data_IF_152034623353
#
_entry.id   IF_152034623353
#
_cell.length_a   1.000
_cell.length_b   1.000
_cell.length_c   1.000
_cell.angle_alpha   90.00
_cell.angle_beta   90.00
_cell.angle_gamma   90.00
#
_symmetry.space_group_name_H-M   'P 1'
#
loop_
_entity.id
_entity.type
_entity.pdbx_description
1 polymer ?
#
# COMPACT_ATOMS: atom_id res chain seq x y z
N UNK A 1 33.30 59.70 -52.47
CA UNK A 1 32.07 60.38 -51.34
C UNK A 1 30.32 60.07 -52.22
N UNK A 2 30.08 59.49 -51.93
CA UNK A 2 29.37 58.89 -50.53
C UNK A 2 28.00 57.83 -50.56
N UNK A 3 29.08 56.95 -49.23
CA UNK A 3 27.89 55.74 -48.70
C UNK A 3 27.32 54.94 -49.75
N UNK A 4 27.11 53.69 -49.87
CA UNK A 4 27.03 52.53 -49.43
C UNK A 4 26.89 51.90 -47.95
N UNK A 5 25.95 52.64 -47.10
CA UNK A 5 25.52 52.17 -45.90
C UNK A 5 24.33 50.73 -45.77
N UNK A 6 25.03 49.72 -45.27
CA UNK A 6 24.43 48.60 -44.97
C UNK A 6 23.47 48.62 -43.86
N UNK A 7 22.29 48.27 -44.25
CA UNK A 7 21.08 48.17 -43.81
C UNK A 7 21.13 46.48 -42.72
N UNK A 8 22.16 46.86 -41.62
CA UNK A 8 21.54 45.23 -40.64
C UNK A 8 20.05 45.59 -39.73
N UNK A 9 19.32 45.21 -39.79
CA UNK A 9 18.43 44.19 -38.54
C UNK A 9 16.77 43.90 -39.18
N UNK A 10 16.79 43.32 -40.44
CA UNK A 10 15.52 42.65 -40.28
C UNK A 10 15.62 41.41 -39.04
N UNK A 11 14.84 41.57 -38.00
CA UNK A 11 14.68 40.03 -37.12
C UNK A 11 14.52 38.59 -37.86
N UNK A 12 15.31 37.99 -37.39
CA UNK A 12 15.48 36.69 -38.01
C UNK A 12 14.19 35.97 -37.18
N UNK A 13 13.00 36.06 -37.83
CA UNK A 13 11.78 35.36 -37.88
C UNK A 13 11.84 33.95 -37.81
N UNK A 14 12.86 33.34 -37.27
CA UNK A 14 12.95 31.87 -37.54
C UNK A 14 12.93 31.30 -36.06
N UNK A 15 11.75 30.73 -35.41
CA UNK A 15 11.00 30.40 -35.49
C UNK A 15 9.76 30.35 -34.51
N UNK A 16 8.76 31.13 -33.84
CA UNK A 16 8.32 31.50 -33.26
C UNK A 16 7.31 30.08 -32.71
N UNK A 17 7.05 29.56 -33.35
CA UNK A 17 6.11 28.53 -33.48
C UNK A 17 7.22 27.04 -33.07
N UNK A 18 8.32 27.04 -33.87
CA UNK A 18 9.51 25.85 -33.30
C UNK A 18 10.10 26.25 -31.97
N UNK A 19 10.06 27.76 -31.32
CA UNK A 19 9.79 28.24 -29.89
C UNK A 19 8.78 27.32 -28.78
N UNK A 20 7.52 27.42 -29.47
CA UNK A 20 6.91 26.98 -28.40
C UNK A 20 6.59 25.66 -28.57
N UNK A 21 6.73 24.90 -29.71
CA UNK A 21 7.05 23.32 -29.64
C UNK A 21 7.95 23.12 -28.84
N UNK A 22 9.37 23.69 -28.49
CA UNK A 22 10.10 23.18 -27.47
C UNK A 22 9.73 23.47 -26.25
N UNK A 23 8.42 24.16 -25.80
CA UNK A 23 8.32 24.57 -24.62
C UNK A 23 7.40 23.38 -23.97
N UNK A 24 6.61 23.20 -25.10
CA UNK A 24 5.20 22.43 -24.13
C UNK A 24 5.90 20.95 -23.34
N UNK A 25 7.47 20.41 -23.73
CA UNK A 25 7.44 19.30 -23.15
C UNK A 25 8.07 19.57 -21.89
N UNK A 26 8.32 20.67 -21.77
CA UNK A 26 9.08 21.10 -20.33
C UNK A 26 7.81 21.57 -19.10
N UNK A 27 6.40 21.91 -19.67
CA UNK A 27 6.01 22.35 -19.32
C UNK A 27 4.56 20.71 -18.39
N UNK A 28 4.64 19.87 -19.57
CA UNK A 28 3.97 18.26 -19.64
C UNK A 28 5.07 17.68 -18.42
N UNK A 29 6.62 17.66 -18.42
CA UNK A 29 7.06 16.88 -17.81
C UNK A 29 7.29 17.57 -16.26
N UNK A 30 6.82 19.24 -16.13
CA UNK A 30 6.87 19.39 -14.87
C UNK A 30 5.57 19.13 -13.99
N UNK A 31 4.69 19.20 -14.75
CA UNK A 31 3.22 18.43 -14.45
C UNK A 31 3.18 17.23 -13.99
N UNK A 32 4.16 16.20 -14.52
CA UNK A 32 4.37 14.42 -14.23
C UNK A 32 5.19 14.35 -13.34
N UNK A 33 6.25 15.03 -13.07
CA UNK A 33 7.00 15.68 -11.79
C UNK A 33 6.12 15.68 -10.64
N UNK A 34 5.16 16.66 -10.27
CA UNK A 34 4.34 17.10 -9.17
C UNK A 34 3.45 15.57 -9.05
N UNK A 35 3.05 15.72 -10.17
CA UNK A 35 2.16 14.32 -9.18
C UNK A 35 2.63 13.25 -9.68
N UNK A 36 3.72 13.36 -9.69
CA UNK A 36 4.43 11.68 -9.30
C UNK A 36 5.23 11.96 -7.83
N UNK A 37 5.17 13.22 -7.36
CA UNK A 37 5.78 13.90 -5.91
C UNK A 37 4.47 13.64 -5.43
N UNK A 38 3.22 14.21 -5.68
CA UNK A 38 2.04 13.96 -4.79
C UNK A 38 1.80 12.46 -4.49
N UNK A 39 2.07 11.41 -5.61
CA UNK A 39 1.48 10.69 -5.90
C UNK A 39 2.26 9.71 -4.26
N UNK A 40 3.30 9.84 -4.35
CA UNK A 40 4.61 9.62 -3.70
C UNK A 40 4.41 10.12 -2.57
N UNK A 41 4.41 11.11 -2.41
CA UNK A 41 3.78 12.08 -0.49
C UNK A 41 2.29 11.41 -0.01
N UNK A 42 1.71 10.91 -1.10
CA UNK A 42 0.22 10.38 -0.09
C UNK A 42 0.60 8.80 0.02
N UNK A 43 1.21 8.15 -0.93
CA UNK A 43 1.67 6.70 -0.62
C UNK A 43 2.21 6.20 0.34
N UNK A 44 3.81 7.50 0.67
CA UNK A 44 4.25 7.41 1.94
C UNK A 44 3.45 7.83 3.45
N UNK A 45 2.40 8.63 2.86
CA UNK A 45 1.55 8.93 3.88
C UNK A 45 0.49 7.40 4.63
N UNK A 46 0.06 7.31 3.10
CA UNK A 46 -0.92 6.22 3.54
C UNK A 46 -0.10 5.09 4.28
N UNK A 47 1.55 4.55 3.81
CA UNK A 47 2.38 3.44 4.60
C UNK A 47 2.42 4.08 6.00
N UNK A 48 3.12 5.03 6.27
CA UNK A 48 2.79 5.65 7.71
C UNK A 48 1.81 5.50 8.44
N UNK A 49 0.70 5.43 7.60
CA UNK A 49 -0.32 5.41 8.73
C UNK A 49 -0.53 3.69 9.42
N UNK A 50 -0.55 3.19 8.46
CA UNK A 50 -0.72 1.25 7.98
C UNK A 50 0.41 0.92 9.09
N UNK A 51 1.55 1.39 9.21
CA UNK A 51 2.70 1.04 9.96
C UNK A 51 2.26 0.99 10.88
N UNK A 52 2.67 2.32 11.47
CA UNK A 52 2.03 2.86 13.07
C UNK A 52 1.00 1.56 13.63
N UNK A 53 -0.26 1.86 12.63
CA UNK A 53 -1.42 1.13 13.23
C UNK A 53 -1.22 -0.60 13.95
N UNK A 54 -0.49 -1.25 12.51
CA UNK A 54 0.32 -2.82 13.00
C UNK A 54 1.66 -2.51 13.77
N UNK A 55 2.14 -1.32 14.44
CA UNK A 55 2.71 -1.56 15.53
C UNK A 55 2.37 -1.49 16.93
N UNK A 56 1.01 -0.36 16.61
CA UNK A 56 0.23 -0.65 18.12
C UNK A 56 -0.60 -1.75 18.57
N UNK A 57 -0.76 -2.18 16.97
CA UNK A 57 -1.57 -3.64 17.26
C UNK A 57 -0.64 -4.37 17.95
N UNK A 58 0.58 -4.88 17.16
CA UNK A 58 1.25 -5.70 17.82
C UNK A 58 1.43 -5.39 19.06
N UNK A 59 2.70 -4.07 19.26
CA UNK A 59 2.33 -4.07 21.03
C UNK A 59 1.69 -4.33 22.07
N UNK A 60 0.03 -3.65 21.76
CA UNK A 60 -1.54 -4.20 22.99
C UNK A 60 -1.26 -5.45 22.32
N UNK A 61 -0.86 -6.40 21.22
CA UNK A 61 -1.44 -7.73 21.62
C UNK A 61 -0.06 -8.63 22.05
N UNK A 62 0.61 -8.30 22.41
CA UNK A 62 1.95 -8.36 23.09
C UNK A 62 1.63 -7.82 24.55
N UNK A 63 0.95 -6.78 24.90
CA UNK A 63 0.89 -6.81 26.55
C UNK A 63 -0.19 -7.37 26.83
N UNK A 64 -1.49 -7.11 25.94
CA UNK A 64 -2.53 -8.33 26.31
C UNK A 64 -2.05 -9.81 26.47
N UNK A 65 -1.03 -10.63 25.33
CA UNK A 65 -0.23 -11.56 25.93
C UNK A 65 -0.33 -11.66 27.41
N UNK A 66 0.89 -10.99 27.70
CA UNK A 66 1.88 -10.82 28.74
C UNK A 66 0.46 -10.88 29.77
N UNK A 67 -0.52 -10.17 30.17
CA UNK A 67 -1.67 -9.82 30.76
C UNK A 67 -1.99 -11.07 31.14
N UNK A 68 -2.56 -11.59 29.69
CA UNK A 68 -3.01 -12.96 29.59
C UNK A 68 -2.76 -14.35 30.47
N UNK A 69 -1.45 -13.94 30.29
CA UNK A 69 -0.39 -15.16 31.21
C UNK A 69 -0.44 -15.21 32.81
N UNK A 70 -0.48 -13.80 33.02
CA UNK A 70 -0.53 -13.14 34.23
C UNK A 70 -2.03 -13.48 34.93
N UNK A 71 -2.55 -13.30 34.10
CA UNK A 71 -4.57 -14.02 34.71
C UNK A 71 -4.40 -15.42 34.60
N UNK A 72 -4.16 -16.12 34.13
CA UNK A 72 -4.14 -17.48 33.85
C UNK A 72 -3.59 -18.17 35.23
N UNK A 73 -2.08 -17.44 35.61
CA UNK A 73 -1.65 -17.74 36.76
C UNK A 73 -1.91 -17.95 37.87
N UNK A 74 -3.03 -16.55 38.07
CA UNK A 74 -3.85 -16.02 38.83
C UNK A 74 -5.08 -17.13 39.40
N UNK A 75 -5.51 -17.15 38.28
CA UNK A 75 -7.01 -18.44 38.08
C UNK A 75 -6.40 -19.44 39.26
N UNK A 76 -4.90 -20.10 38.08
CA UNK A 76 -4.32 -21.49 38.67
C UNK A 76 -4.28 -21.44 40.49
N UNK A 77 -3.64 -19.93 40.31
CA UNK A 77 -3.87 -19.46 42.00
C UNK A 77 -4.51 -19.65 43.19
N UNK A 78 -5.54 -19.25 42.34
CA UNK A 78 -7.19 -19.47 43.41
C UNK A 78 -7.76 -20.86 43.14
N UNK A 79 -7.42 -21.18 42.07
CA UNK A 79 -8.52 -22.84 42.43
C UNK A 79 -7.13 -23.64 42.80
N UNK A 80 -6.03 -23.47 42.99
CA UNK A 80 -5.13 -24.57 43.71
C UNK A 80 -5.51 -24.75 45.41
N UNK A 81 -6.20 -24.11 45.77
CA UNK A 81 -6.34 -24.57 47.30
C UNK A 81 -7.89 -25.49 47.55
N UNK A 82 -8.61 -25.40 46.07
CA UNK A 82 -9.97 -26.01 46.39
C UNK A 82 -9.58 -26.90 45.71
N UNK A 83 -8.97 -27.82 44.92
CA UNK A 83 -8.56 -29.12 43.68
C UNK A 83 -7.24 -29.35 43.88
N UNK A 84 -6.37 -28.67 44.74
CA UNK A 84 -4.67 -28.61 43.99
C UNK A 84 -4.13 -28.56 43.18
N UNK A 85 -3.17 -27.65 43.06
CA UNK A 85 -2.50 -27.52 42.32
C UNK A 85 -2.01 -27.78 40.43
N UNK A 86 -1.90 -29.36 40.35
CA UNK A 86 -1.89 -30.10 39.24
C UNK A 86 -3.40 -29.37 38.42
N UNK A 87 -4.54 -30.36 39.10
CA UNK A 87 -5.58 -30.47 38.42
C UNK A 87 -6.56 -28.63 38.13
N UNK A 88 -5.79 -27.89 38.99
CA UNK A 88 -6.30 -26.22 38.96
C UNK A 88 -4.99 -25.64 37.82
N UNK A 89 -4.20 -26.25 37.19
CA UNK A 89 -3.72 -25.95 36.31
C UNK A 89 -4.14 -26.60 34.86
N UNK A 90 -4.30 -27.89 34.85
CA UNK A 90 -4.86 -28.80 33.76
C UNK A 90 -6.49 -28.20 33.46
N UNK A 91 -7.44 -27.41 34.78
CA UNK A 91 -8.47 -26.96 34.15
C UNK A 91 -8.52 -25.43 33.18
N UNK A 92 -7.69 -25.15 34.23
CA UNK A 92 -7.04 -23.56 33.76
C UNK A 92 -6.81 -23.68 32.20
N UNK A 93 -6.25 -24.47 31.93
CA UNK A 93 -4.68 -25.09 30.56
C UNK A 93 -6.66 -25.29 29.68
N UNK A 94 -7.21 -26.31 29.59
CA UNK A 94 -8.09 -26.93 29.24
C UNK A 94 -9.32 -25.27 28.47
N UNK A 95 -9.73 -24.78 29.75
CA UNK A 95 -10.61 -23.82 29.49
C UNK A 95 -9.57 -22.63 28.28
N UNK A 96 -8.49 -22.37 28.91
CA UNK A 96 -7.60 -21.31 27.67
C UNK A 96 -7.41 -21.51 26.50
N UNK A 97 -7.51 -23.14 25.99
CA UNK A 97 -7.20 -23.77 24.91
C UNK A 97 -8.38 -23.70 24.23
N UNK A 98 -9.57 -24.28 24.91
CA UNK A 98 -11.30 -24.00 24.26
C UNK A 98 -11.27 -22.49 23.91
N UNK A 99 -10.90 -21.15 24.47
CA UNK A 99 -11.15 -20.18 24.33
C UNK A 99 -10.16 -19.12 23.20
N UNK A 100 -9.17 -19.76 23.19
CA UNK A 100 -7.66 -19.42 22.27
C UNK A 100 -8.16 -20.05 21.18
N UNK A 101 -8.72 -21.22 20.91
CA UNK A 101 -9.01 -22.14 19.92
C UNK A 101 -10.17 -21.42 19.08
N UNK A 102 -11.08 -21.11 19.93
CA UNK A 102 -12.39 -20.21 19.09
C UNK A 102 -11.86 -18.77 18.69
N UNK A 103 -10.81 -18.00 19.59
CA UNK A 103 -10.85 -16.95 19.05
C UNK A 103 -9.74 -16.92 17.73
N UNK A 104 -8.81 -17.88 17.93
CA UNK A 104 -7.87 -18.24 16.30
C UNK A 104 -9.25 -18.24 15.49
N UNK A 105 -9.89 -19.15 15.52
CA UNK A 105 -10.75 -19.53 14.36
C UNK A 105 -11.77 -18.35 14.17
N UNK A 106 -12.08 -17.39 14.87
CA UNK A 106 -12.95 -16.29 14.50
C UNK A 106 -11.73 -15.43 14.16
N UNK A 107 -10.99 -15.23 14.17
CA UNK A 107 -9.35 -13.90 13.83
C UNK A 107 -9.54 -14.69 12.04
N UNK A 108 -9.14 -16.02 11.98
CA UNK A 108 -8.97 -16.55 10.55
C UNK A 108 -10.21 -16.48 10.08
N UNK A 109 -11.29 -16.58 10.21
CA UNK A 109 -12.68 -16.57 9.02
C UNK A 109 -12.86 -14.62 8.91
N UNK A 110 -12.59 -14.10 9.96
CA UNK A 110 -12.54 -12.51 9.56
C UNK A 110 -11.80 -12.25 8.95
N UNK A 111 -10.38 -12.80 8.78
CA UNK A 111 -9.20 -12.60 7.40
C UNK A 111 -9.64 -13.32 6.39
N UNK A 112 -10.62 -14.47 6.11
CA UNK A 112 -10.57 -15.01 4.72
C UNK A 112 -11.41 -14.51 4.27
N UNK A 113 -12.72 -14.00 4.85
CA UNK A 113 -13.72 -12.86 4.62
C UNK A 113 -13.19 -11.51 4.40
N UNK A 114 -12.51 -10.84 4.91
CA UNK A 114 -12.33 -9.22 4.28
C UNK A 114 -11.68 -9.58 3.02
N UNK A 115 -12.05 -8.60 2.03
CA UNK A 115 -11.52 -8.38 0.84
C UNK A 115 -10.15 -7.76 0.81
N UNK A 116 -9.17 -8.19 0.94
CA UNK A 116 -7.66 -8.02 1.35
C UNK A 116 -7.68 -7.53 -0.04
N UNK A 117 -7.84 -7.42 -1.01
CA UNK A 117 -7.89 -7.22 -2.52
C UNK A 117 -8.62 -5.71 -2.69
N UNK A 118 -7.32 -4.60 -2.69
CA UNK A 118 -7.94 -3.72 -3.33
C UNK A 118 -8.60 -3.69 -4.16
N UNK A 119 -9.90 -3.60 -4.57
CA UNK A 119 -10.78 -3.91 -5.62
C UNK A 119 -10.65 -3.14 -7.20
N UNK A 120 -9.88 -1.46 -6.75
CA UNK A 120 -9.70 -0.82 -7.48
C UNK A 120 -8.04 -1.02 -7.99
N UNK A 121 -7.29 -1.38 -7.11
CA UNK A 121 -5.97 -1.36 -7.59
C UNK A 121 -5.40 -2.74 -8.79
N UNK A 122 -6.76 -4.05 -8.48
CA UNK A 122 -6.75 -5.03 -9.04
C UNK A 122 -7.51 -4.71 -10.30
N UNK A 123 -8.74 -4.03 -10.16
CA UNK A 123 -8.94 -3.99 -11.35
C UNK A 123 -8.60 -3.26 -12.02
N UNK A 124 -7.59 -2.24 -12.22
CA UNK A 124 -7.01 -1.53 -12.92
C UNK A 124 -5.78 -1.98 -13.62
N UNK A 125 -5.09 -3.14 -13.06
CA UNK A 125 -4.35 -4.06 -13.48
C UNK A 125 -5.10 -4.66 -14.09
N UNK A 126 -6.18 -5.36 -14.15
CA UNK A 126 -6.70 -6.65 -15.07
C UNK A 126 -6.97 -5.86 -16.69
N UNK A 127 -7.08 -4.13 -17.08
CA UNK A 127 -7.69 -3.65 -17.69
C UNK A 127 -6.27 -3.70 -18.34
N UNK A 128 -5.20 -3.28 -17.75
CA UNK A 128 -4.08 -2.63 -18.41
C UNK A 128 -3.40 -4.42 -19.11
N UNK A 129 -3.66 -5.64 -18.48
CA UNK A 129 -3.51 -6.72 -19.19
C UNK A 129 -3.93 -7.50 -20.41
N UNK A 130 -5.12 -6.63 -20.58
CA UNK A 130 -6.13 -6.80 -21.53
C UNK A 130 -5.88 -6.07 -22.75
N UNK A 131 -5.35 -4.85 -22.44
CA UNK A 131 -4.82 -4.02 -22.61
C UNK A 131 -2.89 -4.11 -24.41
N UNK A 132 -2.27 -5.09 -23.38
CA UNK A 132 -1.32 -5.66 -23.79
C UNK A 132 -1.50 -6.93 -24.81
N UNK A 133 -2.75 -7.74 -24.51
CA UNK A 133 -3.16 -8.54 -25.17
C UNK A 133 -3.68 -8.26 -26.43
N UNK A 134 -4.03 -7.26 -26.86
CA UNK A 134 -4.76 -6.75 -27.44
C UNK A 134 -3.68 -6.17 -28.56
N UNK A 135 -2.50 -5.38 -28.28
CA UNK A 135 -1.52 -5.18 -28.96
C UNK A 135 -0.60 -6.51 -29.63
N UNK A 136 -0.59 -7.97 -28.81
CA UNK A 136 -0.05 -8.72 -29.04
C UNK A 136 -0.77 -9.73 -30.26
N UNK A 137 -2.27 -9.33 -30.28
CA UNK A 137 -2.93 -10.05 -30.76
C UNK A 137 -3.32 -9.36 -32.65
N UNK A 138 -3.02 -7.91 -32.68
CA UNK A 138 -2.80 -7.39 -33.67
C UNK A 138 -1.41 -7.17 -34.76
N UNK A 139 -0.73 -8.10 -34.21
CA UNK A 139 0.93 -7.59 -34.57
C UNK A 139 1.23 -8.86 -35.45
N UNK A 140 -0.17 -10.41 -34.84
CA UNK A 140 0.60 -11.27 -35.76
C UNK A 140 -0.39 -11.33 -36.98
N UNK A 141 -1.58 -10.57 -37.39
CA UNK A 141 -1.94 -10.75 -38.51
C UNK A 141 -1.33 -9.85 -39.84
N UNK A 142 -0.11 -9.16 -39.59
CA UNK A 142 0.73 -8.54 -40.40
C UNK A 142 1.71 -9.17 -41.25
N UNK A 143 1.76 -10.66 -40.44
CA UNK A 143 2.98 -11.44 -41.20
C UNK A 143 2.31 -12.48 -42.26
N UNK A 144 1.35 -12.60 -42.33
CA UNK A 144 0.47 -13.95 -43.46
C UNK A 144 0.28 -13.17 -44.71
#
# INVERSE_FOLDING_TARGET
MTETSPDPQRPDTTDPLLALVRRVPAEVQALLAAEVQLATAELRQNVGKLVLAVAIILAGGIMAGVAGIAVLGAIVAALAPLVGPVWSSLITAAAALLIGGALIMLGLSRIRSAPLAPHRAIANLKQHADSINFLKARDTDHER
#
